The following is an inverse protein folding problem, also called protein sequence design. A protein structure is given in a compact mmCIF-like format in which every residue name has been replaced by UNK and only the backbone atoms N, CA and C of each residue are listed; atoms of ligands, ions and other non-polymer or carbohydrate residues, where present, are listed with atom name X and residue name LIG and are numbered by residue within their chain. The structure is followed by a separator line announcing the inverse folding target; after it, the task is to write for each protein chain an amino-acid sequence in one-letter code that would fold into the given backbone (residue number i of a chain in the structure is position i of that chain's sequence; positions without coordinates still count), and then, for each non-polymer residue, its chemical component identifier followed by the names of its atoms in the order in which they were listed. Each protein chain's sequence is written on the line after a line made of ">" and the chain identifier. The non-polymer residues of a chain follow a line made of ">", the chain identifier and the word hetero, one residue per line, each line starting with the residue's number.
data_IF_756037694564
#
_entry.id   IF_756037694564
#
_cell.length_a   1.000
_cell.length_b   1.000
_cell.length_c   1.000
_cell.angle_alpha   90.00
_cell.angle_beta   90.00
_cell.angle_gamma   90.00
#
_symmetry.space_group_name_H-M   'P 1'
#
loop_
_entity.id
_entity.type
_entity.pdbx_description
1 polymer ?
#
# COMPACT_ATOMS: atom_id res chain seq x y z
N UNK A 1 0.97 5.53 18.40
CA UNK A 1 0.90 6.06 16.74
C UNK A 1 -0.55 5.44 16.62
N UNK A 2 -0.89 5.90 15.76
CA UNK A 2 -2.47 5.52 15.04
C UNK A 2 -2.53 4.12 14.48
N UNK A 3 -3.09 2.80 15.25
CA UNK A 3 -3.34 1.84 14.77
C UNK A 3 -5.04 1.26 14.88
N UNK A 4 -5.87 0.83 14.19
CA UNK A 4 -7.32 0.56 14.20
C UNK A 4 -7.16 -0.85 13.30
N UNK A 5 -8.29 -2.08 13.72
CA UNK A 5 -8.42 -2.88 12.91
C UNK A 5 -7.31 -4.26 12.59
N UNK A 6 -6.15 -4.17 13.12
CA UNK A 6 -4.55 -4.38 12.76
C UNK A 6 -4.09 -5.02 14.48
N UNK A 7 -3.30 -6.73 14.44
CA UNK A 7 -3.20 -6.94 15.57
C UNK A 7 -1.70 -7.15 15.93
N UNK A 8 -0.79 -6.55 16.81
CA UNK A 8 0.59 -6.51 16.42
C UNK A 8 1.06 -7.78 17.24
N UNK A 9 1.85 -8.06 16.20
CA UNK A 9 2.34 -9.61 16.70
C UNK A 9 4.04 -9.22 17.46
N UNK A 10 4.68 -8.17 17.11
CA UNK A 10 5.91 -7.70 17.49
C UNK A 10 6.31 -6.50 17.29
N UNK A 11 6.97 -5.97 18.21
CA UNK A 11 7.43 -4.49 17.81
C UNK A 11 9.19 -3.94 18.52
N UNK A 12 9.52 -3.57 17.80
CA UNK A 12 11.60 -3.23 18.31
C UNK A 12 11.69 -2.23 17.75
N UNK A 13 12.00 -1.36 18.31
CA UNK A 13 13.18 -0.26 18.30
C UNK A 13 14.48 -0.56 18.19
N UNK A 14 15.38 -0.10 17.09
CA UNK A 14 16.51 0.05 16.93
C UNK A 14 17.19 1.22 16.61
N UNK A 15 17.60 2.15 17.59
CA UNK A 15 18.79 3.23 17.81
C UNK A 15 19.43 3.21 16.68
N UNK A 16 19.98 4.65 16.25
CA UNK A 16 21.40 4.41 15.15
C UNK A 16 22.51 4.06 16.06
N UNK A 17 23.05 3.07 15.46
CA UNK A 17 24.74 2.55 16.36
C UNK A 17 24.05 1.57 17.48
N UNK A 18 22.84 1.43 18.10
CA UNK A 18 22.42 0.89 19.02
C UNK A 18 22.53 -0.64 18.50
N UNK A 19 22.01 -1.71 20.03
CA UNK A 19 21.18 -2.65 20.09
C UNK A 19 19.48 -2.63 20.00
N UNK A 20 18.75 -3.42 19.19
CA UNK A 20 17.47 -3.35 19.07
C UNK A 20 17.15 -3.99 20.61
N UNK A 21 16.16 -2.99 20.76
CA UNK A 21 14.99 -3.01 21.70
C UNK A 21 13.83 -3.58 21.57
N UNK A 22 13.48 -4.71 22.05
CA UNK A 22 11.94 -4.97 21.76
C UNK A 22 10.76 -5.13 22.80
N UNK A 23 10.33 -4.05 22.16
CA UNK A 23 8.68 -4.22 22.83
C UNK A 23 8.21 -4.96 24.07
N UNK A 24 7.59 -4.68 25.55
CA UNK A 24 7.19 -5.04 26.54
C UNK A 24 5.81 -5.01 26.65
N UNK A 25 5.04 -4.64 25.40
CA UNK A 25 3.60 -4.81 25.47
C UNK A 25 2.76 -3.73 24.43
N UNK A 26 1.79 -3.56 24.13
CA UNK A 26 0.68 -2.85 23.23
C UNK A 26 -0.24 -2.68 24.42
N UNK A 27 -0.58 -1.49 24.20
CA UNK A 27 -1.73 -0.90 24.83
C UNK A 27 -2.71 -0.33 23.47
N UNK A 28 -3.71 -0.96 23.35
CA UNK A 28 -4.83 -0.36 22.39
C UNK A 28 -6.04 0.53 23.01
N UNK A 29 -5.53 1.92 22.33
CA UNK A 29 -7.26 2.61 22.62
C UNK A 29 -7.95 3.13 21.61
N UNK A 30 -8.90 1.75 21.68
CA UNK A 30 -9.77 1.40 20.01
C UNK A 30 -10.52 3.05 20.02
N UNK A 31 -10.84 3.45 20.64
CA UNK A 31 -11.81 4.68 20.81
C UNK A 31 -10.84 5.70 19.82
N UNK A 32 -9.93 5.89 19.73
CA UNK A 32 -8.43 7.17 19.77
C UNK A 32 -8.18 6.49 18.65
N UNK A 33 -8.28 5.49 18.21
CA UNK A 33 -7.55 4.69 16.84
C UNK A 33 -5.91 4.87 17.15
N UNK A 34 -5.40 4.58 18.52
CA UNK A 34 -3.96 4.28 18.46
C UNK A 34 -3.74 3.46 19.13
N UNK A 35 -2.02 2.99 19.69
CA UNK A 35 -1.79 1.73 20.32
C UNK A 35 -0.37 2.50 20.73
N UNK A 36 0.06 2.35 22.04
CA UNK A 36 0.90 2.65 22.86
C UNK A 36 1.92 1.47 22.97
N UNK A 37 2.96 1.50 22.31
CA UNK A 37 4.27 0.60 22.29
C UNK A 37 5.21 0.43 23.94
N UNK A 38 4.90 -0.16 24.73
CA UNK A 38 5.54 -0.24 26.28
C UNK A 38 7.31 -0.72 25.52
N UNK A 39 8.32 -0.17 26.17
CA UNK A 39 9.70 -0.49 26.16
C UNK A 39 9.96 -0.87 27.51
N UNK A 40 11.06 -1.30 28.04
CA UNK A 40 11.80 -1.62 29.05
C UNK A 40 12.55 -0.51 29.81
N UNK A 41 13.02 -0.01 29.11
CA UNK A 41 13.50 1.48 29.40
C UNK A 41 13.24 2.55 28.50
N UNK A 42 13.24 3.92 29.20
CA UNK A 42 13.11 4.94 28.28
C UNK A 42 13.92 5.20 27.24
N UNK A 43 13.33 5.41 26.05
CA UNK A 43 14.20 5.11 24.63
C UNK A 43 14.85 6.41 24.92
N UNK A 44 16.26 6.54 24.12
CA UNK A 44 17.05 7.88 24.29
C UNK A 44 16.10 9.03 22.68
N UNK A 45 16.62 10.17 23.00
CA UNK A 45 16.15 10.87 21.91
C UNK A 45 17.09 10.54 20.49
N UNK A 46 16.41 10.53 19.71
CA UNK A 46 17.76 10.60 18.50
C UNK A 46 16.91 9.77 17.40
N UNK A 47 17.63 9.27 16.16
CA UNK A 47 17.08 8.85 14.99
C UNK A 47 16.99 7.50 15.33
N UNK A 48 16.55 6.10 14.94
CA UNK A 48 16.06 4.95 14.57
C UNK A 48 15.34 3.90 14.10
N UNK A 49 14.90 2.78 14.13
CA UNK A 49 14.07 2.28 13.23
C UNK A 49 12.76 1.49 14.10
N UNK A 50 12.04 1.77 14.20
CA UNK A 50 10.83 0.83 14.39
C UNK A 50 10.25 -0.25 13.17
N UNK A 51 10.66 -1.35 13.93
CA UNK A 51 9.98 -2.42 13.09
C UNK A 51 8.64 -2.95 13.58
N UNK A 52 7.64 -3.37 13.22
CA UNK A 52 6.76 -3.94 13.49
C UNK A 52 6.22 -4.77 12.43
N UNK A 53 6.12 -5.71 13.38
CA UNK A 53 5.09 -7.22 12.39
C UNK A 53 4.00 -7.09 12.85
N UNK A 54 2.82 -7.56 12.47
CA UNK A 54 1.33 -7.37 12.47
C UNK A 54 0.07 -7.79 11.18
N UNK A 55 -0.83 -8.43 11.67
CA UNK A 55 -1.75 -8.91 10.97
C UNK A 55 -2.81 -7.61 10.78
N UNK A 56 -3.63 -7.83 10.09
CA UNK A 56 -5.03 -7.64 9.58
C UNK A 56 -5.72 -8.29 8.88
N UNK A 57 -6.95 -7.60 8.84
CA UNK A 57 -8.25 -8.57 7.97
C UNK A 57 -8.35 -7.73 6.34
N UNK A 58 -8.36 -8.33 5.56
CA UNK A 58 -9.34 -7.59 4.28
C UNK A 58 -10.83 -7.39 4.42
N UNK A 59 -11.24 -6.43 4.99
CA UNK A 59 -12.47 -6.43 5.44
C UNK A 59 -13.18 -5.87 4.38
N UNK A 60 -14.57 -5.49 4.65
CA UNK A 60 -15.53 -5.23 3.73
C UNK A 60 -16.11 -4.00 3.02
N UNK A 61 -15.68 -3.10 4.30
CA UNK A 61 -16.11 -1.60 4.27
C UNK A 61 -15.81 -0.66 3.18
N UNK A 62 -15.05 -0.75 2.17
CA UNK A 62 -14.76 -0.31 1.39
C UNK A 62 -13.59 1.51 2.03
N UNK A 63 -13.05 0.93 3.13
CA UNK A 63 -11.77 1.76 3.20
C UNK A 63 -10.59 0.83 4.20
N UNK A 64 -9.92 1.56 4.62
CA UNK A 64 -8.23 0.66 4.92
C UNK A 64 -7.95 -0.23 3.41
N UNK A 65 -7.24 -1.33 4.04
CA UNK A 65 -7.03 -2.50 3.08
C UNK A 65 -8.32 -3.43 2.82
N UNK A 66 -8.87 -3.55 1.83
CA UNK A 66 -10.01 -4.17 1.48
C UNK A 66 -10.16 -4.86 0.54
N UNK A 67 -11.28 -5.92 0.58
CA UNK A 67 -11.43 -6.86 -0.54
C UNK A 67 -12.52 -6.25 -1.35
N UNK A 68 -12.71 -6.25 -2.47
CA UNK A 68 -13.14 -5.77 -3.81
C UNK A 68 -13.97 -6.56 -4.05
N UNK A 69 -15.28 -6.75 -4.34
CA UNK A 69 -15.85 -7.90 -5.41
C UNK A 69 -16.41 -7.44 -6.73
N UNK A 70 -15.90 -8.66 -7.18
CA UNK A 70 -16.48 -8.31 -9.26
C UNK A 70 -16.56 -9.94 -9.71
N UNK A 71 -17.71 -9.56 -10.68
CA UNK A 71 -18.08 -10.98 -11.40
C UNK A 71 -16.83 -10.99 -12.56
N UNK A 72 -16.58 -12.13 -13.04
CA UNK A 72 -15.88 -12.40 -14.11
C UNK A 72 -16.71 -12.40 -15.36
N UNK A 73 -15.96 -12.99 -16.65
CA UNK A 73 -17.25 -12.65 -17.70
C UNK A 73 -17.94 -14.41 -17.54
N UNK A 74 -17.16 -15.11 -16.93
CA UNK A 74 -17.96 -16.65 -16.96
C UNK A 74 -18.62 -16.72 -15.69
N UNK A 75 -18.82 -15.42 -15.12
CA UNK A 75 -20.11 -15.84 -13.66
C UNK A 75 -19.44 -16.06 -12.94
N UNK A 76 -18.20 -16.58 -12.63
CA UNK A 76 -17.53 -16.66 -11.70
C UNK A 76 -17.27 -15.22 -10.08
N UNK A 77 -17.78 -15.13 -9.00
CA UNK A 77 -17.73 -14.37 -8.14
C UNK A 77 -15.69 -14.05 -7.72
N UNK A 78 -15.09 -13.41 -7.99
CA UNK A 78 -14.21 -13.11 -7.41
C UNK A 78 -13.99 -11.90 -6.79
N UNK A 79 -12.62 -12.05 -6.07
CA UNK A 79 -12.03 -10.52 -5.08
C UNK A 79 -10.68 -9.84 -5.65
N UNK A 80 -11.03 -8.70 -5.61
CA UNK A 80 -9.79 -8.20 -5.07
C UNK A 80 -9.21 -7.22 -4.20
N UNK A 81 -8.11 -6.91 -4.00
CA UNK A 81 -7.59 -6.50 -2.28
C UNK A 81 -7.42 -4.97 -2.99
N UNK A 82 -7.66 -3.96 -2.26
CA UNK A 82 -7.59 -2.69 -2.75
C UNK A 82 -7.64 -1.66 -1.61
N UNK A 83 -6.90 -0.39 -1.96
CA UNK A 83 -6.49 0.53 -0.68
C UNK A 83 -7.20 1.82 -0.96
N UNK A 84 -8.32 2.20 0.34
CA UNK A 84 -8.44 3.75 0.31
C UNK A 84 -8.84 4.00 1.58
N UNK A 85 -7.38 5.09 1.68
CA UNK A 85 -6.97 5.47 2.82
C UNK A 85 -7.45 7.21 3.01
N UNK A 86 -8.22 7.79 2.34
CA UNK A 86 -8.16 9.10 2.51
C UNK A 86 -10.12 8.99 3.45
N UNK A 87 -9.69 10.10 4.47
CA UNK A 87 -8.91 10.97 5.22
C UNK A 87 -7.94 10.02 5.99
N UNK A 88 -8.40 8.97 7.21
CA UNK A 88 -7.52 8.58 7.71
C UNK A 88 -8.24 6.76 8.36
N UNK A 89 -7.60 5.95 7.20
CA UNK A 89 -7.87 5.05 6.97
C UNK A 89 -6.63 3.72 6.54
N UNK A 90 -5.44 4.91 6.66
CA UNK A 90 -3.67 3.97 6.44
C UNK A 90 -3.58 3.68 7.88
N UNK A 91 -4.00 3.91 8.96
CA UNK A 91 -3.87 2.87 10.55
C UNK A 91 -4.77 1.88 10.39
N UNK A 92 -5.24 1.13 9.21
CA UNK A 92 -6.25 0.12 9.06
C UNK A 92 -5.67 -1.09 8.13
N UNK A 93 -4.61 -0.73 7.51
CA UNK A 93 -3.84 -1.06 6.44
C UNK A 93 -2.25 -1.48 7.26
N UNK A 94 -1.90 -0.53 7.91
CA UNK A 94 -0.29 -0.27 8.61
C UNK A 94 -0.30 0.75 9.92
N UNK A 95 0.00 -0.24 11.11
CA UNK A 95 0.73 1.31 11.77
C UNK A 95 1.29 2.43 11.65
N UNK A 96 0.88 3.55 11.70
CA UNK A 96 1.29 4.77 10.89
C UNK A 96 1.16 5.97 12.18
N UNK A 97 2.02 7.48 11.83
CA UNK A 97 1.32 8.46 12.48
C UNK A 97 0.88 9.14 11.07
N UNK A 98 -0.58 8.73 10.82
CA UNK A 98 -1.66 9.06 10.10
C UNK A 98 -2.37 10.12 10.63
N UNK A 99 -1.41 11.44 10.15
CA UNK A 99 -1.19 12.90 10.22
C UNK A 99 -1.33 13.47 8.69
N UNK A 100 -2.11 14.00 7.79
CA UNK A 100 -1.75 14.60 6.75
C UNK A 100 -0.25 15.59 6.61
N UNK A 101 -0.37 16.32 7.58
CA UNK A 101 1.04 17.35 8.12
C UNK A 101 2.35 15.96 7.88
N UNK A 102 2.35 14.62 8.61
CA UNK A 102 3.24 14.15 8.74
C UNK A 102 3.63 13.00 7.19
N UNK A 103 5.04 13.67 6.74
CA UNK A 103 4.52 12.92 5.33
C UNK A 103 6.36 11.97 5.54
N UNK A 104 6.13 11.11 4.75
CA UNK A 104 7.59 9.95 5.07
C UNK A 104 7.56 9.85 3.06
N UNK A 105 8.66 9.09 2.77
CA UNK A 105 8.95 8.29 1.90
C UNK A 105 8.56 6.68 2.44
N UNK A 106 7.85 6.17 1.10
CA UNK A 106 7.62 5.03 1.49
C UNK A 106 8.27 3.97 0.28
N UNK A 107 8.76 2.66 1.08
CA UNK A 107 9.45 1.93 0.61
C UNK A 107 8.54 0.71 0.32
N UNK A 108 7.70 0.34 -0.47
CA UNK A 108 7.07 -0.96 -0.61
C UNK A 108 7.18 -2.14 -1.63
N UNK A 109 6.57 -3.50 -0.83
CA UNK A 109 7.40 -4.49 -1.45
C UNK A 109 5.71 -5.49 -1.07
N UNK A 110 5.39 -6.29 -1.76
CA UNK A 110 4.09 -6.93 -1.88
C UNK A 110 4.27 -8.54 -1.93
N UNK A 111 3.87 -9.20 -1.51
CA UNK A 111 4.24 -10.69 -1.39
C UNK A 111 2.95 -11.38 -2.04
N UNK A 112 2.89 -11.39 -3.41
CA UNK A 112 1.02 -12.03 -4.21
C UNK A 112 1.42 -12.99 -4.87
N UNK A 113 0.16 -13.95 -5.40
CA UNK A 113 0.42 -14.96 -6.33
C UNK A 113 0.55 -14.58 -7.81
N UNK A 114 1.42 -15.19 -8.13
CA UNK A 114 2.25 -15.28 -9.62
C UNK A 114 1.32 -14.29 -10.58
N UNK A 115 -0.08 -15.18 -10.51
CA UNK A 115 -0.96 -14.90 -12.02
C UNK A 115 -1.92 -13.23 -11.14
N UNK A 116 -1.28 -12.76 -10.05
CA UNK A 116 -2.22 -11.26 -10.03
C UNK A 116 -1.23 -10.19 -10.45
N UNK A 117 -1.97 -9.51 -10.90
CA UNK A 117 -1.42 -8.18 -10.84
C UNK A 117 -1.39 -7.46 -9.57
N UNK A 118 -0.05 -6.55 -9.03
CA UNK A 118 -0.15 -5.89 -8.11
C UNK A 118 0.81 -4.17 -8.55
N UNK A 119 -0.18 -3.52 -7.94
CA UNK A 119 -0.09 -1.88 -7.97
C UNK A 119 0.30 -1.17 -7.05
N UNK A 120 1.42 -0.31 -7.26
CA UNK A 120 1.42 0.38 -6.04
C UNK A 120 1.47 2.36 -6.61
N UNK A 121 2.07 3.11 -6.09
CA UNK A 121 2.44 4.57 -6.50
C UNK A 121 3.66 4.22 -7.45
N UNK A 122 4.39 3.85 -7.41
CA UNK A 122 5.70 4.00 -8.52
C UNK A 122 5.98 2.71 -8.80
N UNK A 123 6.21 2.68 -9.43
CA UNK A 123 6.96 1.44 -11.00
C UNK A 123 7.50 0.39 -10.03
N UNK A 124 7.43 -0.56 -11.03
CA UNK A 124 7.82 -2.04 -9.90
C UNK A 124 9.97 -2.14 -10.33
N UNK A 125 10.33 -2.37 -9.65
CA UNK A 125 11.86 -2.01 -9.59
C UNK A 125 12.70 -3.92 -9.46
N UNK A 126 12.19 -5.04 -9.01
CA UNK A 126 12.14 -5.96 -8.85
C UNK A 126 10.84 -6.57 -8.67
N UNK A 127 10.94 -8.05 -9.09
CA UNK A 127 9.55 -9.01 -9.34
C UNK A 127 10.53 -10.55 -9.19
N UNK A 128 10.19 -11.25 -8.33
CA UNK A 128 11.28 -12.53 -8.21
C UNK A 128 10.17 -13.45 -7.35
N UNK A 129 10.74 -14.59 -7.26
CA UNK A 129 9.52 -16.02 -6.52
C UNK A 129 9.80 -15.50 -5.35
N UNK A 130 8.57 -15.69 -4.47
CA UNK A 130 8.89 -15.63 -3.01
C UNK A 130 9.58 -17.39 -2.53
N UNK A 131 10.40 -16.59 -1.65
CA UNK A 131 11.17 -18.22 -1.03
C UNK A 131 10.58 -19.64 -0.42
N UNK A 132 9.63 -18.80 0.60
CA UNK A 132 8.81 -19.99 0.88
C UNK A 132 7.84 -20.60 0.32
N UNK A 133 6.85 -20.13 -0.73
CA UNK A 133 6.06 -20.86 -1.99
C UNK A 133 6.35 -20.04 -2.69
N UNK A 134 6.17 -21.01 -3.74
CA UNK A 134 6.22 -21.06 -5.34
C UNK A 134 5.51 -20.64 -5.50
N UNK A 135 4.11 -20.29 -5.52
CA UNK A 135 2.64 -19.81 -6.04
C UNK A 135 2.74 -18.22 -5.91
N UNK A 136 3.83 -17.88 -4.88
CA UNK A 136 4.34 -16.33 -4.72
C UNK A 136 5.28 -15.98 -4.90
N UNK A 137 5.51 -14.48 -5.54
CA UNK A 137 6.12 -13.55 -5.66
C UNK A 137 6.32 -12.58 -4.84
N UNK A 138 7.13 -11.99 -4.88
CA UNK A 138 7.47 -10.61 -4.16
C UNK A 138 8.01 -9.91 -5.33
N UNK A 139 6.79 -8.54 -5.13
CA UNK A 139 7.26 -7.54 -6.48
C UNK A 139 7.68 -6.00 -5.17
N UNK A 140 8.64 -5.24 -5.63
CA UNK A 140 9.16 -4.34 -5.15
C UNK A 140 9.09 -2.93 -6.05
N UNK A 141 8.23 -2.07 -5.42
CA UNK A 141 7.95 -0.86 -6.00
C UNK A 141 9.56 0.06 -5.50
N UNK A 142 9.92 1.47 -6.47
CA UNK A 142 10.59 2.44 -6.49
C UNK A 142 10.26 3.10 -5.04
N UNK A 143 11.03 3.91 -4.22
CA UNK A 143 10.28 4.70 -2.96
C UNK A 143 9.70 5.93 -3.70
N UNK A 144 9.17 6.51 -2.71
CA UNK A 144 7.88 7.35 -2.96
C UNK A 144 9.01 8.60 -3.00
N UNK A 145 8.15 9.75 -3.77
CA UNK A 145 8.69 11.32 -3.39
C UNK A 145 8.03 11.22 -1.36
N UNK A 146 8.38 12.18 -1.02
CA UNK A 146 8.11 12.49 0.27
C UNK A 146 6.43 13.10 -0.05
N UNK A 147 5.38 12.31 0.68
CA UNK A 147 3.76 12.37 0.85
C UNK A 147 3.52 11.79 1.78
N UNK A 148 1.83 12.49 2.25
CA UNK A 148 0.84 11.90 3.34
C UNK A 148 0.90 10.33 2.93
N UNK A 149 0.56 9.67 4.60
CA UNK A 149 0.15 7.89 4.60
C UNK A 149 -1.16 7.95 3.58
N UNK A 150 -2.86 9.35 3.90
CA UNK A 150 -3.98 8.91 3.16
C UNK A 150 -3.45 8.48 1.20
N UNK A 151 -2.29 8.81 0.91
CA UNK A 151 -1.52 8.93 -0.49
C UNK A 151 -1.55 7.41 -0.77
N UNK A 152 -0.93 6.92 -0.04
CA UNK A 152 -0.48 5.49 0.13
C UNK A 152 -1.43 4.43 -0.72
N UNK A 153 -0.76 3.85 -1.35
CA UNK A 153 -2.18 2.75 -2.78
C UNK A 153 -1.27 1.88 -2.83
N UNK A 154 -2.10 0.76 -3.26
CA UNK A 154 -1.66 -0.81 -3.43
C UNK A 154 -3.17 -1.59 -3.84
N UNK A 155 -2.65 -2.38 -4.93
CA UNK A 155 -3.89 -2.93 -5.52
C UNK A 155 -3.46 -4.50 -6.06
N UNK A 156 -3.84 -5.79 -5.53
CA UNK A 156 -3.59 -7.09 -6.02
C UNK A 156 -4.99 -7.68 -6.61
N UNK A 157 -4.91 -7.84 -7.31
CA UNK A 157 -5.89 -8.63 -8.00
C UNK A 157 -6.10 -9.15 -9.96
N UNK A 158 -7.24 -9.48 -10.73
CA UNK A 158 -7.02 -9.61 -12.18
C UNK A 158 -7.56 -8.59 -12.88
N UNK A 159 -6.61 -8.01 -13.41
CA UNK A 159 -7.07 -7.01 -14.45
C UNK A 159 -6.39 -6.78 -15.76
N UNK A 160 -6.89 -6.30 -16.96
CA UNK A 160 -6.30 -5.78 -17.84
C UNK A 160 -5.99 -4.63 -17.98
N UNK A 161 -5.38 -3.98 -19.04
CA UNK A 161 -5.24 -2.53 -19.29
C UNK A 161 -4.95 -2.04 -20.62
N UNK A 162 -5.14 -0.74 -20.63
CA UNK A 162 -4.63 -0.21 -21.93
C UNK A 162 -3.64 0.88 -21.83
N UNK A 163 -2.39 1.30 -22.46
CA UNK A 163 -1.28 1.80 -21.63
C UNK A 163 -1.45 3.11 -23.61
N UNK A 164 -0.67 3.83 -22.98
CA UNK A 164 -0.03 5.13 -24.01
C UNK A 164 1.26 5.92 -23.13
N UNK A 165 1.71 6.80 -23.92
CA UNK A 165 2.75 7.31 -23.80
C UNK A 165 2.41 8.66 -23.93
N UNK A 166 2.44 10.22 -22.83
CA UNK A 166 2.02 11.19 -22.89
C UNK A 166 3.46 11.61 -24.13
N UNK A 167 3.29 12.97 -24.46
CA UNK A 167 4.60 14.00 -25.04
C UNK A 167 5.92 13.76 -24.60
N UNK A 168 5.85 14.26 -23.22
CA UNK A 168 7.09 13.99 -22.03
C UNK A 168 7.39 12.12 -21.78
N UNK A 169 6.71 11.12 -22.14
CA UNK A 169 7.55 10.24 -22.27
C UNK A 169 6.59 9.75 -20.69
N UNK A 170 6.07 10.09 -20.47
CA UNK A 170 5.34 9.67 -19.07
C UNK A 170 4.34 8.22 -20.23
N UNK A 171 4.40 7.13 -19.13
CA UNK A 171 3.75 6.12 -19.24
C UNK A 171 2.30 6.12 -18.74
N UNK A 172 1.00 6.15 -19.04
CA UNK A 172 -0.26 6.15 -18.69
C UNK A 172 -0.71 4.99 -18.72
N UNK A 173 -1.56 4.22 -17.86
CA UNK A 173 -2.17 2.93 -18.08
C UNK A 173 -3.43 3.36 -17.32
N UNK A 174 -5.04 2.85 -18.07
CA UNK A 174 -6.07 2.51 -17.23
C UNK A 174 -6.08 1.09 -17.34
N UNK A 175 -5.86 0.68 -15.79
CA UNK A 175 -6.58 -0.91 -15.15
C UNK A 175 -8.14 -1.02 -15.63
N UNK A 176 -8.48 -2.17 -15.48
CA UNK A 176 -9.56 -2.62 -15.80
C UNK A 176 -10.27 -4.04 -15.39
N UNK A 177 -11.62 -4.41 -14.74
CA UNK A 177 -11.45 -5.74 -15.02
C UNK A 177 -11.06 -6.79 -16.27
N UNK A 178 -11.22 -7.88 -15.93
CA UNK A 178 -10.30 -9.16 -17.23
C UNK A 178 -11.92 -8.96 -18.21
N UNK A 179 -11.33 -8.91 -19.52
CA UNK A 179 -12.36 -8.67 -20.36
C UNK A 179 -12.53 -7.29 -20.97
N UNK A 180 -12.47 -6.44 -20.01
CA UNK A 180 -13.06 -4.62 -20.24
C UNK A 180 -12.21 -3.32 -20.79
N UNK A 181 -10.79 -4.24 -21.25
CA UNK A 181 -9.94 -3.23 -21.34
C UNK A 181 -9.91 -2.08 -22.51
N UNK A 182 -11.01 -2.62 -23.62
CA UNK A 182 -11.50 -1.24 -24.56
C UNK A 182 -11.86 -0.32 -24.02
N UNK A 183 -13.21 -0.29 -22.60
CA UNK A 183 -13.54 0.54 -22.00
C UNK A 183 -12.52 1.35 -21.27
N UNK A 184 -11.66 1.58 -21.34
CA UNK A 184 -10.52 2.15 -20.91
C UNK A 184 -9.99 3.40 -21.68
N UNK A 185 -10.39 2.73 -22.86
CA UNK A 185 -9.30 3.60 -23.86
C UNK A 185 -10.06 5.38 -24.06
N UNK A 186 -10.95 5.43 -24.10
CA UNK A 186 -11.76 7.11 -23.83
C UNK A 186 -11.12 7.74 -22.13
N UNK A 187 -10.56 7.01 -21.75
CA UNK A 187 -10.26 7.56 -20.39
C UNK A 187 -8.96 7.90 -20.42
N UNK A 188 -8.11 6.81 -21.26
CA UNK A 188 -6.73 6.84 -21.17
C UNK A 188 -6.25 8.03 -22.40
N UNK A 189 -7.15 8.36 -23.31
CA UNK A 189 -7.07 9.20 -24.14
C UNK A 189 -7.24 10.89 -23.70
N UNK A 190 -8.60 10.71 -22.89
CA UNK A 190 -8.51 12.00 -21.48
C UNK A 190 -6.94 12.20 -20.65
N UNK A 191 -7.08 11.41 -20.26
CA UNK A 191 -5.56 11.78 -19.20
C UNK A 191 -4.61 11.83 -19.59
N UNK A 192 -4.15 11.45 -21.05
CA UNK A 192 -3.00 11.80 -21.98
C UNK A 192 -2.99 13.22 -22.08
N UNK A 193 -4.13 13.79 -22.63
CA UNK A 193 -4.13 15.05 -22.91
C UNK A 193 -3.93 16.15 -21.80
N UNK A 194 -4.70 15.76 -20.30
CA UNK A 194 -4.65 16.42 -19.41
C UNK A 194 -2.99 16.29 -18.75
N UNK A 195 -2.63 15.23 -19.18
CA UNK A 195 -1.45 15.44 -18.36
C UNK A 195 -0.43 16.35 -19.42
N UNK A 196 -0.54 16.20 -20.83
CA UNK A 196 0.22 17.03 -22.04
C UNK A 196 -0.01 18.68 -21.46
N UNK A 197 -1.21 18.81 -21.35
CA UNK A 197 -1.62 20.19 -21.27
C UNK A 197 -1.46 20.83 -19.82
N UNK A 198 -0.97 20.00 -18.54
CA UNK A 198 -0.30 20.42 -17.18
C UNK A 198 0.82 20.06 -17.30
N UNK A 199 1.15 19.75 -18.20
CA UNK A 199 3.32 19.69 -18.43
C UNK A 199 3.55 20.85 -19.37
N UNK A 200 2.53 21.61 -20.12
CA UNK A 200 2.54 22.48 -20.90
C UNK A 200 3.11 23.96 -20.80
N UNK A 201 3.78 24.45 -20.88
CA UNK A 201 4.71 25.89 -20.56
C UNK A 201 3.85 27.09 -20.34
#
# INVERSE_FOLDING_TARGET
>A
MNCADIDIITASYAPEGDEEIHATGFNYQNEDEKVTLSFPSTLQTGTGTLKIDFVGELNDKMKGFYRSKYTTPSGEVRYAAVTQFEATDARRAFPCWDEPAIKATFDISLVVPKDRVALSNMNVIDRKPYPDDENLVEVKFARTPVMSTYLVAFVVGEYDFVETRSKDGVCVRVYTPVGKAEQGKFALEVNVLEEDYSNSP
#
